data_IF_713925578312
#
_entry.id   IF_713925578312
#
_cell.length_a   1.000
_cell.length_b   1.000
_cell.length_c   1.000
_cell.angle_alpha   90.00
_cell.angle_beta   90.00
_cell.angle_gamma   90.00
#
_symmetry.space_group_name_H-M   'P 1'
#
loop_
_entity.id
_entity.type
_entity.pdbx_description
1 polymer ?
#
# COMPACT_ATOMS: atom_id res chain seq x y z
N UNK A 1 24.50 -9.53 -13.86
CA UNK A 1 25.62 -8.40 -14.85
C UNK A 1 25.30 -7.27 -13.67
N UNK A 2 26.83 -6.52 -13.41
CA UNK A 2 27.04 -5.75 -12.59
C UNK A 2 26.51 -4.26 -13.56
N UNK A 3 25.68 -3.36 -13.77
CA UNK A 3 25.75 -2.29 -15.18
C UNK A 3 26.37 -0.92 -13.84
N UNK A 4 27.33 -0.67 -14.31
CA UNK A 4 28.34 0.39 -14.07
C UNK A 4 27.53 1.96 -14.81
N UNK A 5 26.54 2.60 -13.52
CA UNK A 5 26.06 3.78 -13.82
C UNK A 5 26.83 4.74 -14.47
N UNK A 6 26.68 5.79 -15.36
CA UNK A 6 28.15 6.83 -15.80
C UNK A 6 27.66 7.55 -14.75
N UNK A 7 28.43 8.99 -14.56
CA UNK A 7 28.35 10.03 -13.86
C UNK A 7 26.97 10.37 -14.02
N UNK A 8 26.39 10.66 -15.76
CA UNK A 8 25.28 10.98 -16.18
C UNK A 8 24.21 10.76 -15.73
N UNK A 9 24.37 9.17 -14.92
CA UNK A 9 23.29 8.36 -14.75
C UNK A 9 23.07 7.93 -12.83
N UNK A 10 23.54 8.90 -12.46
CA UNK A 10 23.17 9.07 -11.15
C UNK A 10 21.98 9.73 -10.66
N UNK A 11 20.73 9.61 -11.51
CA UNK A 11 19.75 10.30 -11.65
C UNK A 11 18.88 10.28 -10.20
N UNK A 12 18.42 11.49 -10.09
CA UNK A 12 17.01 11.66 -9.48
C UNK A 12 15.94 10.92 -10.13
N UNK A 13 15.39 9.56 -9.58
CA UNK A 13 14.08 9.71 -9.71
C UNK A 13 12.84 10.45 -9.28
N UNK A 14 12.33 11.56 -10.14
CA UNK A 14 11.53 11.67 -9.47
C UNK A 14 9.72 11.32 -9.92
N UNK A 15 9.67 11.01 -11.32
CA UNK A 15 9.15 10.12 -11.77
C UNK A 15 9.00 8.70 -12.76
N UNK A 16 8.20 7.89 -12.50
CA UNK A 16 8.19 6.51 -13.13
C UNK A 16 9.14 6.40 -14.75
N UNK A 17 8.51 7.59 -15.44
CA UNK A 17 9.21 8.15 -16.79
C UNK A 17 11.06 8.43 -16.28
N UNK A 18 11.51 8.71 -15.96
CA UNK A 18 12.91 8.55 -15.55
C UNK A 18 13.58 7.69 -14.91
N UNK A 19 12.77 6.38 -14.30
CA UNK A 19 12.90 5.06 -14.24
C UNK A 19 13.17 4.18 -15.86
N UNK A 20 11.79 4.51 -16.39
CA UNK A 20 11.54 3.82 -17.54
C UNK A 20 12.61 4.54 -18.81
N UNK A 21 13.06 5.67 -18.56
CA UNK A 21 14.40 6.01 -19.54
C UNK A 21 15.81 5.61 -19.36
N UNK A 22 15.87 5.57 -17.94
CA UNK A 22 17.65 4.78 -17.66
C UNK A 22 16.83 3.20 -18.14
N UNK A 23 15.82 2.17 -17.78
CA UNK A 23 15.95 1.19 -18.35
C UNK A 23 15.96 0.63 -19.83
N UNK A 24 14.82 1.77 -20.43
CA UNK A 24 15.51 2.03 -22.48
C UNK A 24 16.49 1.72 -22.31
N UNK A 25 17.74 2.77 -22.03
CA UNK A 25 18.87 2.58 -22.35
C UNK A 25 20.04 2.04 -22.29
N UNK A 26 19.45 0.92 -21.09
CA UNK A 26 19.40 -0.16 -20.94
C UNK A 26 18.92 -1.87 -21.40
N UNK A 27 18.19 -1.82 -21.54
CA UNK A 27 17.81 -2.66 -22.58
C UNK A 27 18.69 -2.27 -24.06
N UNK A 28 18.23 -1.33 -24.48
CA UNK A 28 19.03 -1.13 -26.26
C UNK A 28 20.32 -1.34 -26.29
N UNK A 29 21.28 -1.28 -24.94
CA UNK A 29 22.43 -1.43 -25.32
C UNK A 29 22.64 -3.08 -25.48
N UNK A 30 22.10 -3.76 -25.13
CA UNK A 30 21.94 -5.60 -25.36
C UNK A 30 21.51 -6.37 -26.76
N UNK A 31 21.93 -7.13 -27.08
CA UNK A 31 21.94 -7.65 -28.19
C UNK A 31 20.45 -8.17 -28.63
N UNK A 32 20.25 -7.98 -29.85
CA UNK A 32 18.97 -7.87 -29.87
C UNK A 32 18.00 -9.52 -29.65
N UNK A 33 18.88 -10.48 -29.51
CA UNK A 33 18.87 -11.43 -29.39
C UNK A 33 18.53 -11.90 -27.36
N UNK A 34 19.41 -11.09 -26.77
CA UNK A 34 19.00 -10.75 -25.71
C UNK A 34 17.67 -9.95 -25.31
N UNK A 35 17.36 -9.25 -25.99
CA UNK A 35 16.16 -8.39 -25.78
C UNK A 35 14.83 -9.15 -25.94
N UNK A 36 14.66 -10.27 -26.29
CA UNK A 36 13.67 -11.23 -26.72
C UNK A 36 13.52 -12.08 -25.80
N UNK A 37 14.36 -12.02 -24.78
CA UNK A 37 14.40 -12.69 -23.21
C UNK A 37 13.32 -11.86 -22.41
N UNK A 38 12.30 -12.35 -21.30
CA UNK A 38 12.34 -12.00 -20.22
C UNK A 38 13.17 -11.48 -19.39
N UNK A 39 13.44 -10.33 -18.55
CA UNK A 39 14.49 -10.00 -17.34
C UNK A 39 13.55 -9.39 -16.19
N UNK A 40 13.99 -9.42 -14.93
CA UNK A 40 13.45 -9.09 -13.85
C UNK A 40 14.51 -8.23 -13.56
N UNK A 41 14.78 -6.97 -13.26
CA UNK A 41 15.66 -6.04 -12.95
C UNK A 41 14.84 -5.08 -11.30
N UNK A 42 16.18 -5.15 -10.42
CA UNK A 42 16.21 -4.03 -9.70
C UNK A 42 16.92 -2.81 -9.51
N UNK A 43 15.87 -1.73 -9.38
CA UNK A 43 16.79 -0.25 -9.63
C UNK A 43 16.83 0.22 -7.93
N UNK A 44 17.64 0.04 -7.16
CA UNK A 44 17.97 0.38 -5.92
C UNK A 44 18.40 2.16 -5.44
N UNK A 45 17.12 2.98 -4.51
CA UNK A 45 17.40 4.11 -4.65
C UNK A 45 18.22 4.69 -3.20
N UNK A 46 18.39 5.56 -3.08
CA UNK A 46 18.99 6.14 -1.74
C UNK A 46 17.17 7.14 -1.34
N UNK A 47 17.81 7.37 0.12
CA UNK A 47 16.54 8.31 0.74
C UNK A 47 15.98 9.47 -0.57
N UNK A 48 16.94 10.05 -1.07
CA UNK A 48 17.01 11.21 -1.59
C UNK A 48 16.44 10.95 -3.18
N UNK A 49 15.66 9.76 -3.69
CA UNK A 49 15.53 9.07 -4.87
C UNK A 49 16.85 9.06 -5.64
N UNK A 50 17.74 9.17 -5.34
CA UNK A 50 18.85 8.76 -6.52
C UNK A 50 19.83 7.23 -6.74
N UNK A 51 19.93 6.66 -7.33
CA UNK A 51 19.64 5.59 -8.18
C UNK A 51 21.37 5.15 -7.27
N UNK A 52 21.67 4.09 -7.00
CA UNK A 52 22.14 3.08 -6.38
C UNK A 52 23.10 2.18 -6.78
N UNK A 53 22.12 1.65 -8.00
CA UNK A 53 22.17 0.57 -8.41
C UNK A 53 21.15 -0.16 -9.43
N UNK A 54 21.26 -0.44 -10.26
CA UNK A 54 20.30 -1.39 -11.02
C UNK A 54 21.24 -3.04 -11.43
N UNK A 55 20.32 -4.18 -10.78
CA UNK A 55 20.97 -5.23 -10.89
C UNK A 55 19.83 -5.98 -12.20
N UNK A 56 20.25 -7.01 -12.87
CA UNK A 56 19.35 -7.85 -13.12
C UNK A 56 19.56 -9.42 -12.35
N UNK A 57 18.26 -9.23 -11.87
CA UNK A 57 17.81 -10.73 -10.43
C UNK A 57 17.67 -11.20 -11.61
N UNK A 58 16.52 -11.36 -12.74
CA UNK A 58 16.20 -13.16 -13.26
C UNK A 58 16.48 -12.36 -14.90
N UNK A 59 16.72 -13.63 -15.51
CA UNK A 59 17.15 -14.51 -16.93
C UNK A 59 16.30 -15.31 -17.79
N UNK A 60 15.10 -15.29 -17.98
CA UNK A 60 14.22 -16.27 -18.66
C UNK A 60 13.62 -16.14 -19.41
N UNK A 61 12.85 -17.60 -19.99
CA UNK A 61 11.71 -17.53 -20.85
C UNK A 61 10.33 -17.53 -19.97
N UNK A 62 9.27 -17.34 -19.80
CA UNK A 62 7.76 -17.08 -18.88
C UNK A 62 7.76 -18.71 -18.46
N UNK A 63 7.65 -18.13 -17.07
CA UNK A 63 6.56 -18.82 -16.62
C UNK A 63 6.70 -20.10 -14.89
N UNK A 64 7.98 -19.59 -14.55
CA UNK A 64 8.17 -19.67 -12.74
C UNK A 64 10.09 -19.45 -12.82
N UNK A 65 10.67 -19.43 -11.61
CA UNK A 65 11.82 -18.93 -11.18
C UNK A 65 12.60 -17.79 -11.93
N UNK A 66 12.81 -16.93 -11.11
CA UNK A 66 13.70 -17.15 -9.62
C UNK A 66 13.62 -15.70 -9.53
N UNK A 67 12.45 -14.20 -9.08
CA UNK A 67 12.85 -13.37 -8.49
C UNK A 67 12.38 -13.29 -6.67
N UNK A 68 13.21 -14.33 -6.57
CA UNK A 68 13.43 -14.71 -4.64
C UNK A 68 14.07 -13.25 -4.27
N UNK A 69 12.90 -13.24 -2.60
CA UNK A 69 12.98 -12.01 -1.92
C UNK A 69 14.62 -11.51 -1.77
N UNK A 70 15.36 -12.87 -1.40
CA UNK A 70 16.73 -12.39 -1.08
C UNK A 70 17.87 -12.15 -1.98
N UNK A 71 17.28 -12.44 -3.07
CA UNK A 71 18.19 -11.61 -4.80
C UNK A 71 17.34 -10.20 -5.01
N UNK A 72 16.26 -10.41 -4.67
CA UNK A 72 15.93 -8.70 -5.01
C UNK A 72 16.01 -7.59 -3.90
N UNK A 73 16.80 -8.52 -2.50
CA UNK A 73 16.85 -7.16 -1.30
C UNK A 73 18.67 -6.81 -1.04
N UNK A 74 19.12 -8.22 -1.58
CA UNK A 74 20.44 -8.19 -1.18
C UNK A 74 21.45 -6.67 -1.23
N UNK A 75 21.42 -6.60 -2.56
CA UNK A 75 21.54 -4.77 -2.81
C UNK A 75 21.37 -3.78 -2.59
N UNK A 76 19.70 -3.85 -1.93
CA UNK A 76 19.25 -2.77 -1.35
C UNK A 76 19.37 -2.59 -0.11
N UNK A 77 19.91 -3.93 0.69
CA UNK A 77 20.53 -4.10 2.20
C UNK A 77 21.80 -4.14 2.19
N UNK A 78 22.68 -4.07 1.48
CA UNK A 78 23.92 -3.96 1.52
C UNK A 78 24.70 -2.55 1.00
N UNK A 79 23.90 -1.65 0.08
CA UNK A 79 24.16 -0.58 -0.34
C UNK A 79 23.02 0.54 -0.01
N UNK A 80 22.29 0.16 1.31
CA UNK A 80 21.52 1.21 2.52
C UNK A 80 20.59 1.60 1.62
N UNK A 81 19.84 1.36 1.08
CA UNK A 81 18.71 1.58 -0.58
C UNK A 81 17.33 1.93 0.92
N UNK A 82 16.64 2.87 0.80
CA UNK A 82 15.10 2.88 1.64
C UNK A 82 14.41 2.55 0.50
N UNK A 83 14.77 2.00 -0.64
CA UNK A 83 13.98 1.90 -1.51
C UNK A 83 14.21 1.00 -3.14
N UNK A 84 13.18 0.69 -3.39
CA UNK A 84 13.77 -0.75 -4.22
C UNK A 84 12.56 -0.59 -5.64
N UNK A 85 12.54 -0.30 -7.06
CA UNK A 85 11.72 -0.44 -8.12
C UNK A 85 11.97 -1.18 -8.71
N UNK A 86 11.03 -2.10 -8.86
CA UNK A 86 11.08 -3.43 -9.51
C UNK A 86 10.62 -3.21 -10.93
N UNK A 87 11.39 -3.80 -11.99
CA UNK A 87 11.19 -3.68 -13.85
C UNK A 87 10.88 -4.82 -14.07
N UNK A 88 10.05 -5.53 -14.77
CA UNK A 88 9.78 -6.62 -15.79
C UNK A 88 9.88 -5.96 -16.89
N UNK A 89 10.75 -6.41 -18.17
CA UNK A 89 10.42 -6.03 -19.57
C UNK A 89 9.52 -7.43 -20.06
N UNK A 90 8.60 -7.08 -20.86
CA UNK A 90 7.56 -7.97 -21.89
C UNK A 90 8.31 -8.23 -23.18
N UNK A 91 8.95 -8.72 -23.86
CA UNK A 91 9.25 -8.67 -25.47
C UNK A 91 8.09 -8.73 -26.23
N UNK A 92 7.19 -9.59 -26.28
CA UNK A 92 5.84 -9.28 -26.55
C UNK A 92 5.18 -7.68 -26.49
N UNK A 93 5.95 -7.06 -25.89
CA UNK A 93 4.98 -5.28 -26.30
C UNK A 93 3.57 -5.34 -25.59
N UNK A 94 3.20 -6.27 -25.17
CA UNK A 94 2.40 -6.10 -24.18
C UNK A 94 2.27 -5.99 -22.94
N UNK A 95 1.63 -4.77 -22.31
CA UNK A 95 2.26 -3.80 -21.06
C UNK A 95 1.45 -4.33 -19.83
N UNK A 96 0.50 -5.53 -20.16
CA UNK A 96 -0.88 -5.81 -19.05
C UNK A 96 0.05 -6.85 -18.15
N UNK A 97 -0.31 -6.44 -16.63
CA UNK A 97 0.48 -7.47 -15.99
C UNK A 97 0.11 -8.82 -15.73
N UNK A 98 1.06 -9.86 -15.53
CA UNK A 98 0.85 -11.40 -15.59
C UNK A 98 -0.18 -11.12 -14.25
N UNK A 99 -0.31 -12.62 -13.76
CA UNK A 99 -1.01 -13.28 -12.79
C UNK A 99 0.14 -13.38 -11.61
N UNK A 100 1.51 -13.58 -12.45
CA UNK A 100 2.49 -14.07 -11.68
C UNK A 100 3.16 -12.86 -11.32
N UNK A 101 3.13 -11.68 -12.10
CA UNK A 101 3.95 -10.09 -11.46
C UNK A 101 2.55 -9.64 -10.45
N UNK A 102 1.85 -9.41 -10.49
CA UNK A 102 0.72 -9.40 -9.45
C UNK A 102 1.54 -10.04 -8.26
N UNK A 103 1.40 -11.68 -8.24
CA UNK A 103 1.57 -12.55 -7.52
C UNK A 103 3.56 -11.84 -6.49
N UNK A 104 4.16 -11.68 -7.06
CA UNK A 104 5.44 -11.52 -6.70
C UNK A 104 5.96 -9.85 -6.73
N UNK A 105 5.13 -8.97 -7.02
CA UNK A 105 4.62 -8.28 -6.43
C UNK A 105 4.45 -7.68 -5.27
N UNK A 106 3.33 -8.51 -4.56
CA UNK A 106 2.59 -8.95 -2.82
C UNK A 106 3.64 -9.53 -2.62
N UNK A 107 4.08 -10.49 -2.60
CA UNK A 107 5.34 -10.81 -1.96
C UNK A 107 5.99 -9.74 -1.56
N UNK A 108 7.17 -9.09 -2.52
CA UNK A 108 8.17 -8.31 -2.26
C UNK A 108 7.42 -7.85 -1.79
N UNK A 109 6.25 -6.47 -1.67
CA UNK A 109 5.64 -5.78 -1.07
C UNK A 109 5.88 -6.27 0.46
N UNK A 110 4.84 -7.49 0.92
CA UNK A 110 5.75 -8.04 2.32
C UNK A 110 6.72 -8.40 2.86
N UNK A 111 7.30 -8.60 2.12
CA UNK A 111 8.93 -8.73 2.47
C UNK A 111 9.84 -7.32 2.79
N UNK A 112 9.56 -6.33 1.61
CA UNK A 112 9.83 -4.98 2.22
C UNK A 112 9.68 -4.28 3.21
N UNK A 113 8.06 -4.63 3.65
CA UNK A 113 7.72 -4.36 4.89
C UNK A 113 8.38 -4.45 6.49
N UNK A 114 8.84 -5.80 5.91
CA UNK A 114 9.54 -6.68 6.99
C UNK A 114 11.54 -5.90 7.39
N UNK A 115 11.67 -5.80 6.25
CA UNK A 115 13.18 -5.17 6.04
C UNK A 115 13.53 -3.98 5.94
N UNK A 116 12.38 -2.63 6.01
CA UNK A 116 12.44 -1.82 5.99
C UNK A 116 12.96 -0.96 4.51
N UNK A 117 12.55 -1.99 3.35
CA UNK A 117 12.71 -1.58 2.47
C UNK A 117 11.79 -1.51 1.28
N UNK A 118 11.23 -0.57 0.91
CA UNK A 118 9.98 0.04 0.53
C UNK A 118 9.77 -0.49 -1.22
N UNK A 119 9.30 -1.27 -1.65
CA UNK A 119 8.72 -1.89 -2.90
C UNK A 119 7.67 -0.55 -3.66
N UNK A 120 8.50 0.46 -3.78
CA UNK A 120 8.57 1.90 -4.45
C UNK A 120 7.26 1.95 -5.61
N UNK A 121 7.80 1.11 -6.14
CA UNK A 121 6.75 0.74 -7.92
C UNK A 121 7.33 -0.31 -8.70
N UNK A 122 6.38 -0.66 -9.59
CA UNK A 122 6.15 -2.30 -10.59
C UNK A 122 6.36 -1.43 -11.66
N UNK A 123 7.76 -1.25 -12.48
CA UNK A 123 7.23 -0.98 -14.13
C UNK A 123 6.91 -2.33 -14.75
N UNK A 124 6.41 -2.75 -15.75
CA UNK A 124 6.31 -3.12 -16.81
C UNK A 124 6.72 -2.57 -18.24
N UNK A 125 7.84 -3.12 -19.09
CA UNK A 125 8.65 -2.39 -19.97
C UNK A 125 8.53 -2.55 -21.04
N UNK A 126 8.18 -1.89 -22.23
CA UNK A 126 8.99 -2.58 -23.08
C UNK A 126 9.53 -1.48 -24.08
N UNK A 127 10.44 -1.58 -25.58
CA UNK A 127 11.27 -0.91 -26.23
C UNK A 127 10.23 0.86 -26.09
N UNK A 128 9.50 0.85 -26.56
CA UNK A 128 8.75 2.01 -26.29
C UNK A 128 7.83 2.51 -25.47
N UNK A 129 6.98 2.14 -24.57
CA UNK A 129 6.53 2.38 -23.57
C UNK A 129 6.61 1.88 -22.21
N UNK A 130 5.55 2.02 -21.28
CA UNK A 130 5.83 1.27 -19.94
C UNK A 130 4.22 1.21 -19.33
N UNK A 131 4.23 0.87 -17.97
CA UNK A 131 3.10 0.69 -17.28
C UNK A 131 3.99 0.42 -16.22
N UNK A 132 3.31 1.50 -15.33
CA UNK A 132 3.92 1.55 -13.68
C UNK A 132 2.31 1.03 -13.03
N UNK A 133 2.92 0.20 -12.09
CA UNK A 133 1.64 -0.38 -10.99
C UNK A 133 0.91 0.63 -10.17
N UNK A 134 1.73 1.59 -9.76
CA UNK A 134 1.46 2.77 -8.54
C UNK A 134 0.04 3.22 -9.35
N UNK A 135 0.44 3.91 -10.44
CA UNK A 135 -0.38 4.42 -11.24
C UNK A 135 -2.03 3.63 -11.96
N UNK A 136 -2.00 2.28 -11.81
CA UNK A 136 -2.83 1.42 -11.54
C UNK A 136 -3.54 1.55 -10.51
N UNK A 137 -3.38 1.94 -9.68
CA UNK A 137 -3.53 0.98 -8.29
C UNK A 137 -2.99 0.40 -7.40
N UNK A 138 -2.52 -0.72 -8.46
CA UNK A 138 -1.69 -2.20 -7.81
C UNK A 138 -1.18 -2.02 -6.82
N UNK A 139 -0.19 -0.56 -6.93
CA UNK A 139 0.81 -1.00 -5.03
C UNK A 139 -0.49 -1.01 -4.36
N UNK A 140 -1.13 -0.22 -4.28
CA UNK A 140 -1.97 -0.24 -2.69
C UNK A 140 -3.13 -1.56 -2.58
N UNK A 141 -3.82 -1.71 -3.44
CA UNK A 141 -4.40 -2.97 -3.50
C UNK A 141 -3.46 -4.17 -3.34
N UNK A 142 -2.58 -4.59 -3.99
CA UNK A 142 -1.30 -5.74 -3.69
C UNK A 142 -1.07 -5.42 -2.02
N UNK A 143 -0.47 -3.90 -1.60
CA UNK A 143 -0.23 -4.39 -0.27
C UNK A 143 -1.20 -3.72 1.01
N UNK A 144 -2.66 -4.61 0.62
CA UNK A 144 -3.69 -4.58 1.27
C UNK A 144 -4.00 -6.03 1.33
N UNK A 145 -2.94 -6.89 0.47
CA UNK A 145 -3.23 -8.39 0.70
C UNK A 145 -2.60 -8.98 1.73
N UNK A 146 -3.49 -10.12 2.66
CA UNK A 146 -3.30 -10.56 3.24
C UNK A 146 -2.21 -12.06 3.12
N UNK A 147 -2.18 -12.41 1.74
CA UNK A 147 -1.80 -13.89 1.20
C UNK A 147 0.26 -14.16 1.76
N UNK A 148 0.60 -12.78 1.77
CA UNK A 148 2.39 -13.34 2.38
C UNK A 148 2.68 -12.15 3.41
N UNK A 149 1.57 -12.02 4.46
CA UNK A 149 1.88 -11.24 5.50
C UNK A 149 1.85 -12.62 6.96
N UNK A 150 3.12 -12.02 7.46
CA UNK A 150 3.43 -13.39 8.73
C UNK A 150 1.87 -13.39 9.77
N UNK A 151 1.61 -14.62 10.45
CA UNK A 151 0.61 -14.69 11.09
C UNK A 151 1.14 -13.78 12.64
N UNK A 152 1.89 -13.69 12.47
CA UNK A 152 2.36 -12.50 13.68
C UNK A 152 1.65 -11.09 13.29
N UNK A 153 1.51 -10.83 12.18
CA UNK A 153 0.99 -9.69 11.91
C UNK A 153 -0.51 -8.86 11.55
N UNK A 154 -0.68 -10.21 11.24
CA UNK A 154 -2.36 -10.38 10.90
C UNK A 154 -3.02 -10.40 12.15
N UNK A 155 -1.98 -11.31 13.41
CA UNK A 155 -3.03 -10.87 14.57
C UNK A 155 -3.25 -9.97 15.25
N UNK A 156 -1.95 -8.94 14.79
CA UNK A 156 -1.53 -7.61 15.68
C UNK A 156 -2.69 -6.88 15.13
N UNK A 157 -3.21 -7.02 13.51
CA UNK A 157 -3.99 -6.17 12.76
C UNK A 157 -5.23 -6.68 13.10
N UNK A 158 -5.48 -7.51 13.51
CA UNK A 158 -7.10 -8.32 14.38
C UNK A 158 -6.74 -7.49 15.45
N UNK A 159 -6.12 -7.87 16.51
CA UNK A 159 -6.22 -7.04 17.90
C UNK A 159 -6.29 -5.62 17.88
N UNK A 160 -5.63 -4.96 16.93
CA UNK A 160 -5.84 -3.49 16.74
C UNK A 160 -7.31 -3.00 16.00
N UNK A 161 -7.64 -4.05 15.31
CA UNK A 161 -9.71 -4.02 14.72
C UNK A 161 -10.22 -4.17 15.67
N UNK A 162 -10.29 -5.03 16.68
CA UNK A 162 -10.85 -5.43 17.91
C UNK A 162 -11.13 -4.62 18.75
N UNK A 163 -9.73 -3.82 19.04
CA UNK A 163 -9.74 -2.88 19.91
C UNK A 163 -10.45 -1.50 19.27
N UNK A 164 -10.75 -1.52 18.24
CA UNK A 164 -11.26 -0.35 17.63
C UNK A 164 -12.87 -0.27 17.57
N UNK A 165 -13.46 -1.48 17.28
CA UNK A 165 -14.64 -1.74 17.50
C UNK A 165 -15.15 -2.21 19.10
N UNK A 166 -13.86 -2.13 19.59
CA UNK A 166 -14.81 -2.16 21.20
C UNK A 166 -14.86 -1.18 21.77
N UNK A 167 -13.72 0.24 21.22
CA UNK A 167 -13.86 1.39 22.10
C UNK A 167 -15.16 2.12 21.29
N UNK A 168 -15.63 1.82 20.05
CA UNK A 168 -16.36 2.62 19.31
C UNK A 168 -17.99 1.54 20.07
N UNK A 169 -17.94 0.36 20.31
CA UNK A 169 -18.90 -0.13 20.61
C UNK A 169 -19.30 0.61 22.72
N UNK A 170 -18.20 0.56 23.03
CA UNK A 170 -18.46 1.54 24.31
C UNK A 170 -18.61 2.77 24.12
N UNK A 171 -18.16 3.67 23.44
CA UNK A 171 -18.80 5.03 23.13
C UNK A 171 -20.18 4.78 22.67
N UNK A 172 -20.96 4.25 21.88
CA UNK A 172 -22.07 3.85 21.65
C UNK A 172 -22.92 3.72 22.67
N UNK A 173 -22.30 2.69 23.66
CA UNK A 173 -23.33 2.43 24.59
C UNK A 173 -23.47 3.24 25.61
N UNK A 174 -22.50 4.21 25.81
CA UNK A 174 -22.43 5.71 26.77
C UNK A 174 -23.41 6.51 26.19
N UNK A 175 -23.26 6.77 25.02
CA UNK A 175 -24.44 7.94 24.36
C UNK A 175 -25.74 7.30 24.34
N UNK A 176 -25.71 6.18 24.17
CA UNK A 176 -27.48 5.06 24.66
C UNK A 176 -27.91 5.14 26.07
N UNK A 177 -27.05 5.11 26.96
CA UNK A 177 -27.55 5.18 28.08
C UNK A 177 -27.39 6.60 28.45
N UNK A 178 -26.59 7.92 28.56
CA UNK A 178 -27.03 9.42 28.53
C UNK A 178 -28.12 9.37 27.99
N UNK A 179 -28.68 9.09 27.20
CA UNK A 179 -29.72 9.36 26.12
C UNK A 179 -31.38 8.62 26.82
N UNK A 180 -30.67 7.78 27.36
CA UNK A 180 -31.75 7.01 28.24
C UNK A 180 -31.96 7.75 29.37
N UNK A 181 -30.86 7.67 30.44
CA UNK A 181 -31.41 8.70 31.26
C UNK A 181 -31.73 10.53 31.07
N UNK A 182 -31.72 10.70 30.13
CA UNK A 182 -32.13 12.33 29.67
C UNK A 182 -33.61 11.83 29.56
N UNK A 183 -33.62 10.83 28.84
CA UNK A 183 -35.67 10.29 28.60
C UNK A 183 -35.98 10.10 29.75
N UNK A 184 -35.44 9.57 30.98
CA UNK A 184 -36.13 8.93 31.80
C UNK A 184 -36.39 10.35 33.05
N UNK A 185 -35.46 11.26 33.10
CA UNK A 185 -35.70 12.96 33.66
C UNK A 185 -36.47 13.36 32.80
N UNK A 186 -36.74 13.43 31.79
CA UNK A 186 -37.47 13.88 30.90
C UNK A 186 -38.90 13.81 31.32
N UNK A 187 -39.13 12.26 31.52
CA UNK A 187 -40.50 11.77 31.40
C UNK A 187 -40.75 12.28 32.81
N UNK A 188 -40.03 12.13 34.08
CA UNK A 188 -40.64 11.93 35.40
C UNK A 188 -40.93 14.21 35.85
N UNK A 189 -39.90 14.96 34.88
CA UNK A 189 -40.37 16.33 34.92
C UNK A 189 -41.62 16.68 34.27
N UNK A 190 -41.84 15.85 33.22
CA UNK A 190 -43.29 16.15 32.44
C UNK A 190 -44.22 15.69 33.68
N UNK A 191 -44.04 14.49 33.68
CA UNK A 191 -45.09 13.87 34.93
C UNK A 191 -45.34 15.18 36.16
N UNK A 192 -44.23 15.82 36.64
CA UNK A 192 -44.54 17.02 37.29
C UNK A 192 -44.75 18.57 37.58
N UNK A 193 -45.34 18.58 36.12
CA UNK A 193 -45.95 19.56 35.22
C UNK A 193 -44.97 20.71 35.24
N UNK A 194 -43.34 20.65 35.05
CA UNK A 194 -42.51 20.96 35.16
C UNK A 194 -42.71 22.00 33.17
N UNK A 195 -42.42 22.74 32.87
CA UNK A 195 -42.41 23.76 31.51
C UNK A 195 -41.58 23.06 30.73
N UNK A 196 -41.76 23.22 29.25
CA UNK A 196 -41.09 22.16 28.28
C UNK A 196 -39.40 22.75 28.17
N UNK A 197 -39.40 23.98 28.30
CA UNK A 197 -38.30 24.61 28.39
C UNK A 197 -36.99 24.13 28.88
N UNK A 198 -37.67 24.30 30.77
CA UNK A 198 -36.55 23.49 31.64
C UNK A 198 -36.50 22.19 31.31
N UNK A 199 -36.92 21.40 30.87
CA UNK A 199 -37.29 19.74 30.66
C UNK A 199 -35.49 20.16 29.56
N UNK A 200 -35.92 20.84 28.19
CA UNK A 200 -34.81 20.93 27.27
C UNK A 200 -33.45 21.30 28.32
N UNK A 201 -33.42 21.98 28.79
CA UNK A 201 -31.90 22.48 29.93
C UNK A 201 -31.86 21.65 30.28
N UNK A 202 -32.06 21.16 31.27
CA UNK A 202 -31.74 19.73 32.27
C UNK A 202 -31.17 18.47 32.01
N UNK A 203 -32.40 17.96 30.35
CA UNK A 203 -31.83 16.74 29.55
C UNK A 203 -31.27 17.11 28.37
N UNK A 204 -30.82 17.86 27.64
CA UNK A 204 -30.46 18.47 26.30
C UNK A 204 -31.36 17.83 25.41
N UNK A 205 -32.66 17.10 25.34
CA UNK A 205 -33.14 16.76 24.54
C UNK A 205 -34.09 18.01 23.91
N UNK A 206 -34.49 17.55 22.26
CA UNK A 206 -34.79 18.36 21.67
C UNK A 206 -36.69 18.70 22.27
N UNK A 207 -37.04 19.36 22.08
CA UNK A 207 -38.72 19.71 21.95
C UNK A 207 -39.37 18.63 21.00
N UNK A 208 -39.39 18.48 20.02
CA UNK A 208 -39.79 17.01 19.25
C UNK A 208 -39.76 15.73 20.19
N UNK A 209 -38.30 15.34 20.75
CA UNK A 209 -38.11 14.62 21.68
C UNK A 209 -38.94 14.31 23.01
N UNK A 210 -39.40 15.17 23.48
CA UNK A 210 -39.58 15.58 25.07
C UNK A 210 -41.28 15.37 24.72
N UNK A 211 -41.93 15.86 23.62
CA UNK A 211 -43.47 16.12 23.29
C UNK A 211 -43.68 13.99 23.19
N UNK A 212 -42.69 13.59 22.50
CA UNK A 212 -42.76 11.74 22.13
C UNK A 212 -42.80 11.34 22.96
N UNK A 213 -42.37 11.98 24.31
CA UNK A 213 -42.09 10.54 25.38
C UNK A 213 -43.75 11.02 26.25
N UNK A 214 -44.28 9.41 26.33
CA UNK A 214 -45.64 9.51 26.94
C UNK A 214 -45.39 9.74 28.34
N UNK A 215 -46.40 10.75 28.43
CA UNK A 215 -46.45 10.36 30.10
C UNK A 215 -46.55 9.26 31.09
#
# INVERSE_FOLDING_TARGET
>A
MNITLTRKQHIKIRTPDDAFKVMKEILLREDKIDREKEHFWVMGLAPSFRIKYVELVSLGCVGATYAEPINVFRFALTKGCTRVILIHNHPSERLNPSEKDLDLTDRLIQVGRIIKVEVFDHLIISTKSYLNFEAKGLMEKLGESTKYVPSFELIERIRAEEKKIREEAVRVAEKKGEKKKAIEMAKTMKQKGEPIEKIIEYTGLTRREIERIKS
#
